data_IF_259835357914
#
_entry.id   IF_259835357914
#
_cell.length_a   1.000
_cell.length_b   1.000
_cell.length_c   1.000
_cell.angle_alpha   90.00
_cell.angle_beta   90.00
_cell.angle_gamma   90.00
#
_symmetry.space_group_name_H-M   'P 1'
#
loop_
_entity.id
_entity.type
_entity.pdbx_description
1 polymer ?
#
# COMPACT_ATOMS: atom_id res chain seq x y z
N UNK A 1 -8.17 -21.91 16.98
CA UNK A 1 -8.41 -20.36 16.84
C UNK A 1 -7.83 -19.26 18.23
N UNK A 2 -6.68 -19.45 18.74
CA UNK A 2 -6.45 -18.67 19.70
C UNK A 2 -7.09 -16.80 19.78
N UNK A 3 -7.59 -16.67 20.64
CA UNK A 3 -8.13 -15.29 20.47
C UNK A 3 -7.38 -14.81 21.38
N UNK A 4 -6.69 -13.28 21.46
CA UNK A 4 -5.95 -13.07 21.42
C UNK A 4 -6.27 -12.15 22.96
N UNK A 5 -4.76 -12.42 23.92
CA UNK A 5 -5.29 -12.25 25.17
C UNK A 5 -6.01 -11.35 26.02
N UNK A 6 -6.95 -11.52 27.26
CA UNK A 6 -8.11 -10.95 27.84
C UNK A 6 -7.41 -9.37 28.63
N UNK A 7 -6.64 -9.43 29.05
CA UNK A 7 -6.20 -8.39 30.02
C UNK A 7 -5.56 -7.22 30.12
N UNK A 8 -4.69 -7.08 28.46
CA UNK A 8 -3.99 -5.58 28.30
C UNK A 8 -5.55 -4.37 28.29
N UNK A 9 -4.59 -3.79 29.47
CA UNK A 9 -5.78 -2.26 29.40
C UNK A 9 -5.03 -1.69 28.12
N UNK A 10 -6.08 -1.11 27.74
CA UNK A 10 -5.94 -0.75 26.28
C UNK A 10 -5.29 1.31 26.13
N UNK A 11 -3.69 0.63 25.63
CA UNK A 11 -3.15 1.42 25.32
C UNK A 11 -3.15 2.02 24.26
N UNK A 12 -3.63 3.31 24.02
CA UNK A 12 -3.36 3.92 22.34
C UNK A 12 -2.41 3.40 21.36
N UNK A 13 -1.23 3.06 21.88
CA UNK A 13 -0.41 2.46 20.67
C UNK A 13 -0.36 0.93 20.71
N UNK A 14 -1.09 0.28 21.71
CA UNK A 14 -1.68 -1.56 21.17
C UNK A 14 -2.37 -1.63 20.64
N UNK A 15 -3.57 0.01 20.59
CA UNK A 15 -4.27 -0.26 18.83
C UNK A 15 -4.01 0.04 17.85
N UNK A 16 -3.09 0.89 18.10
CA UNK A 16 -2.36 1.34 16.42
C UNK A 16 -1.12 0.15 16.21
N UNK A 17 -0.76 -0.77 16.46
CA UNK A 17 0.09 -1.61 16.17
C UNK A 17 0.00 -2.43 15.06
N UNK A 18 -1.73 -2.67 15.12
CA UNK A 18 -2.06 -4.09 13.91
C UNK A 18 -2.17 -3.20 13.01
N UNK A 19 -2.21 -2.31 12.55
CA UNK A 19 -2.45 -1.34 11.42
C UNK A 19 -0.80 -0.58 11.14
N UNK A 20 -0.26 -0.46 11.98
CA UNK A 20 1.10 -0.27 11.22
C UNK A 20 2.14 -1.31 10.23
N UNK A 21 1.36 -2.54 10.33
CA UNK A 21 1.30 -3.60 9.38
C UNK A 21 1.14 -3.60 7.87
N UNK A 22 0.22 -2.58 7.88
CA UNK A 22 -0.61 -2.34 6.58
C UNK A 22 0.30 -1.37 5.79
N UNK A 23 1.81 -0.36 6.27
CA UNK A 23 1.92 0.34 5.96
C UNK A 23 2.71 -0.64 4.45
N UNK A 24 2.17 0.29 3.46
CA UNK A 24 2.81 -0.42 1.85
C UNK A 24 4.07 1.22 1.85
N UNK A 25 5.20 -0.14 1.24
CA UNK A 25 6.53 0.70 0.88
C UNK A 25 6.60 1.55 0.10
N UNK A 26 5.65 1.56 -0.48
CA UNK A 26 5.41 2.55 -1.94
C UNK A 26 6.06 4.03 -1.65
N UNK A 27 6.06 4.77 -0.20
CA UNK A 27 6.68 5.86 0.02
C UNK A 27 8.16 5.84 -0.38
N UNK A 28 8.98 4.47 -0.27
CA UNK A 28 10.39 4.91 -0.61
C UNK A 28 10.39 4.60 -2.56
N UNK A 29 9.32 4.25 -3.41
CA UNK A 29 9.32 4.73 -4.79
C UNK A 29 9.12 5.88 -5.00
N UNK A 30 7.51 6.23 -4.33
CA UNK A 30 6.88 7.24 -5.60
C UNK A 30 7.11 8.32 -5.22
N UNK A 31 8.26 9.00 -4.08
CA UNK A 31 8.17 10.54 -4.11
C UNK A 31 8.94 10.80 -5.76
N UNK A 32 10.28 10.16 -5.88
CA UNK A 32 10.55 10.05 -7.49
C UNK A 32 10.15 10.28 -8.55
N UNK A 33 8.94 9.33 -8.26
CA UNK A 33 8.03 9.56 -9.76
C UNK A 33 6.89 10.85 -9.54
N UNK A 34 6.33 11.16 -8.05
CA UNK A 34 5.17 12.24 -8.22
C UNK A 34 6.24 13.54 -8.38
N UNK A 35 7.97 13.92 -7.97
CA UNK A 35 8.85 14.90 -7.98
C UNK A 35 8.77 15.23 -9.51
N UNK A 36 9.27 14.01 -10.38
CA UNK A 36 9.31 14.37 -11.72
C UNK A 36 7.90 14.47 -12.05
N UNK A 37 7.21 14.18 -12.08
CA UNK A 37 6.01 14.49 -12.68
C UNK A 37 5.50 15.80 -12.34
N UNK A 38 5.50 16.06 -11.26
CA UNK A 38 4.87 17.13 -10.75
C UNK A 38 5.87 18.67 -11.43
N UNK A 39 7.11 17.91 -11.59
CA UNK A 39 8.24 19.26 -12.26
C UNK A 39 8.50 20.10 -11.16
N UNK A 40 7.91 20.35 -10.04
CA UNK A 40 8.97 21.01 -8.70
C UNK A 40 7.94 20.50 -7.11
N UNK A 41 8.99 20.72 -6.26
CA UNK A 41 9.16 20.50 -4.78
C UNK A 41 7.43 20.87 -3.87
N UNK A 42 7.11 21.68 -4.42
CA UNK A 42 6.25 22.76 -3.93
C UNK A 42 4.67 22.04 -4.50
N UNK A 43 4.18 21.32 -6.05
CA UNK A 43 3.52 20.84 -6.47
C UNK A 43 3.77 19.60 -5.92
N UNK A 44 4.64 18.87 -6.19
CA UNK A 44 4.96 17.41 -5.53
C UNK A 44 4.56 16.93 -4.09
N UNK A 45 4.67 18.48 -3.04
CA UNK A 45 4.66 17.91 -1.95
C UNK A 45 2.92 18.61 -1.23
N UNK A 46 2.52 19.07 -2.24
CA UNK A 46 1.17 19.51 -2.66
C UNK A 46 -0.16 18.24 -2.59
N UNK A 47 0.68 17.06 -3.54
CA UNK A 47 -0.38 16.09 -4.11
C UNK A 47 -0.05 15.16 -3.04
N UNK A 48 0.87 14.91 -2.17
CA UNK A 48 1.32 14.08 -1.00
C UNK A 48 0.34 14.39 -0.39
N UNK A 49 0.10 16.31 0.20
CA UNK A 49 -1.16 16.02 1.26
C UNK A 49 -2.36 16.07 0.71
N UNK A 50 -2.72 16.52 0.00
CA UNK A 50 -4.04 15.97 -0.93
C UNK A 50 -4.52 14.39 -1.09
N UNK A 51 -3.51 13.44 -1.33
CA UNK A 51 -3.68 12.44 -1.35
C UNK A 51 -4.02 11.67 0.75
N UNK A 52 -3.24 11.87 1.71
CA UNK A 52 -3.42 11.89 2.79
C UNK A 52 -4.65 12.58 3.35
N UNK A 53 -5.07 13.44 3.07
CA UNK A 53 -6.50 14.06 3.24
C UNK A 53 -7.63 13.24 2.49
N UNK A 54 -7.35 12.57 1.17
CA UNK A 54 -8.45 11.71 0.95
C UNK A 54 -7.94 10.33 1.34
N UNK A 55 -7.00 9.86 1.52
CA UNK A 55 -7.07 8.67 2.19
C UNK A 55 -7.61 8.38 3.59
N UNK A 56 -7.22 9.67 4.55
CA UNK A 56 -8.23 10.17 6.07
C UNK A 56 -9.71 10.44 5.45
N UNK A 57 -10.10 10.61 4.79
CA UNK A 57 -11.75 10.75 4.24
C UNK A 57 -11.96 9.36 4.00
N UNK A 58 -11.40 8.54 3.39
CA UNK A 58 -12.07 6.76 2.91
C UNK A 58 -11.39 6.11 3.82
N UNK A 59 -10.48 6.48 4.49
CA UNK A 59 -10.36 5.38 6.32
C UNK A 59 -11.65 5.62 7.17
N UNK A 60 -12.00 6.93 7.06
CA UNK A 60 -12.89 7.17 7.84
C UNK A 60 -14.35 6.64 7.58
N UNK A 61 -14.59 6.70 6.40
CA UNK A 61 -15.68 5.97 5.47
C UNK A 61 -15.96 4.55 5.31
N UNK A 62 -14.94 3.70 5.32
CA UNK A 62 -14.59 2.61 5.92
C UNK A 62 -14.54 2.10 7.69
N UNK A 63 -14.10 3.10 8.52
CA UNK A 63 -14.35 2.83 9.89
C UNK A 63 -15.57 2.66 9.75
N UNK A 64 -16.36 3.81 9.26
CA UNK A 64 -18.03 3.94 9.74
C UNK A 64 -18.77 2.41 9.04
N UNK A 65 -18.32 1.72 7.57
CA UNK A 65 -18.59 0.49 7.32
C UNK A 65 -18.09 -0.55 7.99
N UNK A 66 -17.44 -0.79 8.57
CA UNK A 66 -16.82 -2.02 9.52
C UNK A 66 -17.30 -1.76 10.94
N UNK A 67 -18.03 -1.14 11.22
CA UNK A 67 -18.98 -1.10 12.56
C UNK A 67 -20.19 -0.71 12.24
N UNK A 68 -20.52 -0.57 11.38
CA UNK A 68 -22.40 -1.41 10.61
C UNK A 68 -22.21 -2.50 10.09
N UNK A 69 -21.29 -3.15 9.35
CA UNK A 69 -21.27 -4.32 9.01
C UNK A 69 -20.32 -4.89 9.42
N UNK A 70 -19.86 -6.09 10.60
CA UNK A 70 -18.71 -6.51 11.28
C UNK A 70 -18.60 -7.58 10.89
N UNK A 71 -18.30 -8.39 9.22
CA UNK A 71 -18.05 -9.16 8.75
C UNK A 71 -16.98 -9.25 8.52
N UNK A 72 -16.29 -10.70 7.65
CA UNK A 72 -15.21 -11.13 7.48
C UNK A 72 -15.45 -10.59 5.85
N UNK A 73 -14.67 -9.72 4.98
CA UNK A 73 -14.18 -9.50 3.63
C UNK A 73 -13.99 -7.99 2.77
N UNK A 74 -14.32 -7.37 4.07
CA UNK A 74 -14.35 -5.93 3.48
C UNK A 74 -15.12 -5.50 2.55
N UNK A 75 -14.86 -4.85 1.28
CA UNK A 75 -15.46 -4.42 0.01
C UNK A 75 -16.44 -5.35 -0.20
N UNK A 76 -16.10 -6.67 -0.30
CA UNK A 76 -16.43 -8.07 -1.24
C UNK A 76 -18.13 -7.65 0.09
N UNK A 77 -17.84 -7.61 1.31
CA UNK A 77 -19.28 -8.12 2.08
C UNK A 77 -20.20 -6.24 1.76
N UNK A 78 -19.48 -5.40 2.15
CA UNK A 78 -19.72 -3.70 1.58
C UNK A 78 -20.78 -3.68 1.17
N UNK A 79 -20.35 -4.37 -0.59
CA UNK A 79 -20.87 -3.89 -1.82
C UNK A 79 -21.71 -4.85 -1.83
N UNK A 80 -21.69 -6.06 -1.31
CA UNK A 80 -23.25 -7.22 -1.30
C UNK A 80 -24.23 -6.78 -0.48
N UNK A 81 -23.77 -5.78 0.89
CA UNK A 81 -24.86 -5.71 1.77
C UNK A 81 -25.80 -4.01 1.26
N UNK A 82 -25.00 -3.51 0.54
CA UNK A 82 -25.21 -2.19 0.08
C UNK A 82 -26.09 -2.50 -0.79
N UNK A 83 -25.48 -3.47 -1.89
CA UNK A 83 -26.70 -3.49 -3.44
C UNK A 83 -26.93 -4.69 -3.25
N UNK A 84 -28.36 -4.51 -3.24
CA UNK A 84 -28.92 -6.15 -3.10
C UNK A 84 -29.20 -6.27 -4.38
N UNK A 85 -29.68 -5.34 -5.07
CA UNK A 85 -29.81 -5.82 -6.94
C UNK A 85 -28.93 -4.96 -7.44
N UNK A 86 -28.72 -5.72 -8.77
CA UNK A 86 -28.66 -6.99 -9.14
C UNK A 86 -27.07 -8.12 -8.31
N UNK A 87 -28.39 -9.13 -7.76
CA UNK A 87 -27.64 -9.72 -6.33
C UNK A 87 -26.00 -9.99 -6.64
N UNK A 88 -25.33 -10.13 -5.86
CA UNK A 88 -23.79 -9.97 -6.16
C UNK A 88 -22.76 -9.93 -7.22
N UNK A 89 -23.17 -9.05 -7.49
CA UNK A 89 -22.72 -8.53 -9.03
C UNK A 89 -21.49 -7.99 -8.79
N UNK A 90 -21.53 -6.30 -8.22
CA UNK A 90 -20.29 -5.76 -7.50
C UNK A 90 -19.84 -6.17 -6.51
N UNK A 91 -20.07 -7.26 -5.56
CA UNK A 91 -19.07 -8.27 -5.16
C UNK A 91 -18.26 -9.23 -5.76
N UNK A 92 -19.16 -9.81 -6.70
CA UNK A 92 -18.18 -10.32 -7.34
C UNK A 92 -17.00 -9.87 -8.24
N UNK A 93 -17.77 -8.44 -9.00
CA UNK A 93 -16.88 -7.90 -9.89
C UNK A 93 -15.35 -7.08 -9.02
N UNK A 94 -15.59 -6.73 -7.92
CA UNK A 94 -14.63 -6.63 -6.87
C UNK A 94 -13.80 -7.86 -6.61
N UNK A 95 -14.15 -9.21 -5.98
CA UNK A 95 -13.55 -10.39 -5.78
C UNK A 95 -12.91 -10.25 -7.32
N UNK A 96 -13.30 -10.08 -8.61
CA UNK A 96 -12.72 -10.19 -9.67
C UNK A 96 -11.25 -9.55 -9.92
N UNK A 97 -11.77 -7.96 -10.10
CA UNK A 97 -10.79 -7.59 -10.04
C UNK A 97 -9.80 -7.22 -8.68
N UNK A 98 -10.30 -7.87 -7.81
CA UNK A 98 -8.99 -7.77 -6.49
C UNK A 98 -7.96 -8.70 -6.69
N UNK A 99 -8.68 -9.80 -7.59
CA UNK A 99 -7.65 -11.36 -7.60
C UNK A 99 -6.68 -10.66 -8.90
N UNK A 100 -7.39 -10.47 -9.90
CA UNK A 100 -6.97 -10.17 -11.27
C UNK A 100 -5.82 -9.12 -11.51
N UNK A 101 -6.28 -8.01 -10.53
CA UNK A 101 -5.87 -6.35 -10.54
C UNK A 101 -5.30 -5.95 -9.71
N UNK A 102 -6.45 -5.72 -8.75
CA UNK A 102 -5.37 -4.83 -7.06
C UNK A 102 -4.39 -5.86 -6.82
N UNK A 103 -4.96 -6.87 -5.92
CA UNK A 103 -3.87 -7.42 -5.21
C UNK A 103 -2.44 -7.94 -5.99
N UNK A 104 -2.62 -8.46 -7.29
CA UNK A 104 -1.86 -9.30 -8.00
C UNK A 104 -0.48 -7.44 -8.37
N UNK A 105 -1.51 -6.86 -9.11
CA UNK A 105 -0.64 -5.42 -9.62
C UNK A 105 0.41 -5.50 -8.18
N UNK A 106 -0.42 -4.97 -7.20
CA UNK A 106 0.06 -4.79 -5.85
C UNK A 106 1.33 -5.28 -5.46
N UNK A 107 1.57 -6.82 -5.48
CA UNK A 107 2.21 -7.59 -4.91
C UNK A 107 3.34 -7.61 -5.80
N UNK A 108 3.14 -7.29 -7.41
CA UNK A 108 4.01 -7.96 -8.31
C UNK A 108 4.67 -6.35 -8.24
N UNK A 109 4.44 -4.92 -7.97
CA UNK A 109 4.82 -3.85 -7.79
C UNK A 109 5.65 -4.20 -6.81
N UNK A 110 5.34 -4.38 -5.43
CA UNK A 110 6.38 -4.26 -4.23
C UNK A 110 7.51 -5.37 -5.15
N UNK A 111 7.32 -6.66 -5.03
CA UNK A 111 8.56 -7.17 -5.55
C UNK A 111 9.66 -6.50 -6.71
N UNK A 112 9.10 -5.68 -7.59
CA UNK A 112 9.70 -5.20 -8.66
C UNK A 112 10.81 -4.34 -7.53
N UNK A 113 10.11 -3.40 -6.70
CA UNK A 113 11.08 -2.35 -6.14
C UNK A 113 11.67 -3.14 -4.77
N UNK A 114 11.60 -4.34 -4.21
CA UNK A 114 12.40 -5.36 -3.34
C UNK A 114 13.61 -5.34 -4.40
N UNK A 115 13.37 -5.76 -5.57
CA UNK A 115 14.47 -6.21 -6.54
C UNK A 115 15.48 -5.51 -7.12
N UNK A 116 15.43 -4.05 -6.95
CA UNK A 116 15.83 -2.80 -7.31
C UNK A 116 16.46 -2.13 -5.87
N UNK A 117 15.87 -2.26 -5.12
CA UNK A 117 16.46 -1.52 -3.27
C UNK A 117 17.52 -2.96 -3.30
N UNK A 118 16.71 -4.09 -3.58
CA UNK A 118 18.31 -5.17 -2.97
C UNK A 118 19.15 -5.16 -3.99
N UNK A 119 19.72 -4.68 -5.37
CA UNK A 119 20.72 -4.99 -6.22
C UNK A 119 21.15 -3.24 -5.91
N UNK A 120 20.53 -2.57 -5.62
CA UNK A 120 21.41 -1.31 -4.85
C UNK A 120 22.07 -1.72 -3.90
N UNK A 121 21.21 -2.44 -2.92
CA UNK A 121 22.31 -2.58 -2.06
C UNK A 121 23.44 -3.50 -1.66
N UNK A 122 23.31 -4.42 -2.75
CA UNK A 122 24.53 -4.77 -3.26
C UNK A 122 25.62 -4.65 -4.08
N UNK A 123 25.67 -3.13 -4.83
CA UNK A 123 25.95 -2.37 -5.39
C UNK A 123 27.33 -1.93 -4.91
N UNK A 124 28.62 -2.96 -5.10
CA UNK A 124 29.82 -2.25 -4.47
C UNK A 124 30.64 -1.35 -5.25
N UNK A 125 30.36 -1.54 -6.60
CA UNK A 125 31.22 -0.95 -7.97
C UNK A 125 30.28 -0.09 -8.62
N UNK A 126 30.74 1.23 -9.32
CA UNK A 126 29.45 1.99 -10.46
C UNK A 126 28.82 0.91 -11.53
N UNK A 127 30.10 0.03 -11.97
CA UNK A 127 29.35 -1.27 -12.83
C UNK A 127 28.05 -1.69 -12.06
N UNK A 128 27.76 -1.89 -11.00
CA UNK A 128 26.63 -2.65 -10.12
C UNK A 128 25.50 -1.61 -10.30
N UNK A 129 25.71 -0.64 -10.25
CA UNK A 129 24.39 0.62 -10.29
C UNK A 129 23.70 0.38 -12.17
N UNK A 130 24.82 -0.18 -13.05
CA UNK A 130 24.35 -0.30 -14.13
C UNK A 130 23.37 -1.76 -14.55
N UNK A 131 23.06 -2.63 -13.55
CA UNK A 131 22.28 -3.46 -13.62
C UNK A 131 20.78 -2.77 -13.03
N UNK A 132 20.46 -1.84 -12.55
CA UNK A 132 19.39 -1.08 -12.28
C UNK A 132 19.13 -0.31 -13.96
N UNK A 133 20.05 0.15 -14.90
CA UNK A 133 19.81 0.52 -15.98
C UNK A 133 19.53 -0.78 -17.38
N UNK A 134 18.46 -0.45 -17.33
CA UNK A 134 17.59 -1.22 -18.59
C UNK A 134 17.69 -0.50 -19.79
N UNK A 135 19.09 -1.36 -20.51
CA UNK A 135 19.18 -0.12 -22.09
C UNK A 135 18.06 -0.68 -22.92
N UNK A 136 16.83 0.83 -23.29
CA UNK A 136 15.65 0.59 -23.61
C UNK A 136 15.85 -0.32 -25.37
N UNK A 137 17.01 0.70 -25.72
CA UNK A 137 18.00 -0.16 -27.24
C UNK A 137 17.83 -1.92 -27.20
N UNK A 138 18.12 -2.58 -25.68
CA UNK A 138 18.51 -3.55 -26.06
C UNK A 138 17.12 -4.56 -25.26
N UNK A 139 16.37 -3.85 -24.89
CA UNK A 139 14.81 -4.13 -24.03
C UNK A 139 14.89 -5.66 -23.24
N UNK A 140 14.04 -6.11 -23.98
CA UNK A 140 14.27 -7.73 -23.36
C UNK A 140 15.53 -8.47 -23.66
N UNK A 141 16.00 -8.19 -24.61
CA UNK A 141 17.26 -8.86 -24.67
C UNK A 141 18.17 -7.95 -23.83
N UNK A 142 17.97 -7.43 -22.81
CA UNK A 142 18.77 -6.76 -21.97
C UNK A 142 18.67 -7.69 -20.33
N UNK A 143 20.62 -7.99 -19.96
CA UNK A 143 20.07 -9.23 -19.25
C UNK A 143 19.69 -8.44 -17.91
N UNK A 144 20.06 -7.10 -17.23
CA UNK A 144 19.62 -6.85 -16.52
C UNK A 144 18.11 -6.82 -16.39
N UNK A 145 17.37 -6.52 -16.95
CA UNK A 145 15.99 -6.66 -17.20
C UNK A 145 15.47 -8.04 -16.37
N UNK A 146 16.00 -9.32 -16.90
CA UNK A 146 15.55 -10.37 -16.35
C UNK A 146 15.96 -10.65 -15.32
N UNK A 147 17.50 -9.99 -14.62
CA UNK A 147 17.95 -10.18 -13.13
C UNK A 147 16.91 -9.76 -12.19
N UNK A 148 16.42 -8.59 -12.56
CA UNK A 148 15.47 -8.09 -11.63
C UNK A 148 14.34 -8.39 -11.51
N UNK A 149 13.21 -9.29 -12.56
CA UNK A 149 12.54 -10.12 -12.58
C UNK A 149 12.99 -11.68 -11.44
N UNK A 150 14.04 -12.57 -11.86
CA UNK A 150 14.06 -13.24 -11.29
C UNK A 150 13.93 -13.17 -9.61
N UNK A 151 14.81 -11.70 -9.55
CA UNK A 151 14.87 -11.48 -8.06
C UNK A 151 14.02 -11.30 -7.27
N UNK A 152 13.00 -10.66 -8.23
CA UNK A 152 11.73 -10.52 -7.22
C UNK A 152 10.57 -11.38 -7.23
N UNK A 153 10.65 -12.47 -8.23
CA UNK A 153 10.17 -13.68 -8.25
C UNK A 153 10.57 -15.05 -6.80
N UNK A 154 12.29 -14.61 -6.96
CA UNK A 154 12.42 -15.03 -5.44
C UNK A 154 12.21 -14.89 -4.33
N UNK A 155 12.10 -13.26 -4.30
CA UNK A 155 11.42 -12.75 -2.99
C UNK A 155 10.10 -13.39 -2.74
N UNK A 156 9.08 -13.39 -3.79
CA UNK A 156 8.13 -13.66 -3.78
C UNK A 156 7.63 -15.09 -3.67
N UNK A 157 8.65 -15.73 -3.83
CA UNK A 157 9.08 -17.20 -3.92
C UNK A 157 9.05 -17.85 -2.45
N UNK A 158 9.73 -17.15 -1.89
CA UNK A 158 10.33 -17.56 -0.26
C UNK A 158 8.96 -16.48 0.66
N UNK A 159 8.73 -15.69 0.22
CA UNK A 159 7.24 -15.08 1.09
C UNK A 159 6.19 -16.15 0.80
N UNK A 160 5.70 -16.59 -0.53
CA UNK A 160 4.97 -17.55 -0.58
C UNK A 160 5.26 -18.88 0.06
N UNK A 161 6.57 -19.37 0.49
CA UNK A 161 6.48 -20.47 0.62
C UNK A 161 6.85 -20.73 2.25
N UNK A 162 6.90 -19.52 3.53
CA UNK A 162 7.04 -19.08 4.72
C UNK A 162 5.48 -19.23 4.91
N UNK A 163 4.24 -18.71 4.35
CA UNK A 163 2.86 -18.34 4.48
C UNK A 163 2.42 -19.55 4.43
N UNK A 164 2.93 -20.71 3.32
CA UNK A 164 2.79 -21.80 3.25
C UNK A 164 3.00 -22.86 4.47
N UNK A 165 4.23 -22.58 4.58
CA UNK A 165 4.75 -23.71 6.00
C UNK A 165 4.05 -23.44 7.17
N UNK A 166 4.10 -21.93 7.49
CA UNK A 166 3.58 -21.89 9.21
C UNK A 166 3.00 -20.33 9.29
N UNK A 167 1.41 -20.14 8.79
CA UNK A 167 0.83 -18.60 9.31
C UNK A 167 1.47 -17.98 10.93
N UNK A 168 1.56 -18.69 12.07
CA UNK A 168 2.27 -18.22 13.31
C UNK A 168 3.24 -17.40 12.83
N UNK A 169 4.35 -18.30 12.00
CA UNK A 169 5.74 -17.69 11.81
C UNK A 169 5.73 -16.43 10.59
N UNK A 170 4.98 -16.37 9.92
CA UNK A 170 4.59 -15.53 8.77
C UNK A 170 4.29 -14.57 9.70
N UNK A 171 3.10 -14.44 10.37
CA UNK A 171 2.69 -13.13 11.39
C UNK A 171 3.65 -12.74 12.14
N UNK A 172 4.55 -13.59 12.65
CA UNK A 172 5.75 -13.03 13.38
C UNK A 172 6.84 -12.20 13.10
N UNK A 173 7.00 -12.69 11.64
CA UNK A 173 8.11 -12.06 10.78
C UNK A 173 7.65 -10.24 10.57
N UNK A 174 5.75 -10.51 9.57
CA UNK A 174 5.43 -9.39 9.59
C UNK A 174 5.30 -8.72 10.17
N UNK A 175 4.99 -8.94 11.70
CA UNK A 175 4.82 -8.05 12.84
C UNK A 175 6.39 -7.38 12.87
N UNK A 176 7.44 -8.11 13.24
CA UNK A 176 8.59 -7.78 13.33
C UNK A 176 9.53 -6.49 11.95
N UNK A 177 8.71 -6.87 10.47
CA UNK A 177 9.55 -6.36 9.29
C UNK A 177 8.42 -4.66 9.61
N UNK A 178 7.08 -4.76 9.89
CA UNK A 178 6.35 -3.27 10.29
C UNK A 178 6.94 -2.34 11.00
N UNK A 179 7.98 -2.86 12.13
CA UNK A 179 8.65 -2.22 13.04
C UNK A 179 9.93 -1.61 12.37
N UNK A 180 10.38 -2.46 11.88
CA UNK A 180 12.13 -2.20 10.96
C UNK A 180 11.50 -1.17 9.68
N UNK A 181 10.44 -1.29 9.05
CA UNK A 181 9.78 -0.01 8.45
C UNK A 181 9.31 1.34 8.89
N UNK A 182 8.99 1.32 10.08
CA UNK A 182 8.26 2.10 10.86
C UNK A 182 9.32 2.99 11.13
N UNK A 183 10.82 1.96 11.80
CA UNK A 183 11.83 2.92 11.74
C UNK A 183 12.61 3.67 10.95
N UNK A 184 12.77 2.73 10.24
CA UNK A 184 13.16 3.09 8.69
C UNK A 184 13.28 4.85 8.18
N UNK A 185 11.42 4.31 7.88
CA UNK A 185 10.47 6.16 7.71
C UNK A 185 11.06 7.44 8.78
N UNK A 186 11.16 6.89 9.77
CA UNK A 186 11.13 7.94 11.25
C UNK A 186 12.76 8.15 11.06
N UNK A 187 13.61 7.45 10.89
CA UNK A 187 15.48 7.84 10.55
C UNK A 187 15.25 8.77 9.32
N UNK A 188 14.42 8.92 8.06
CA UNK A 188 14.82 9.21 6.85
C UNK A 188 14.10 11.12 7.17
N UNK A 189 13.22 10.46 8.34
CA UNK A 189 12.46 12.24 8.72
C UNK A 189 13.60 12.93 9.22
N UNK A 190 14.11 12.00 10.46
CA UNK A 190 14.71 12.79 10.95
C UNK A 190 15.90 13.57 10.42
N UNK A 191 16.30 12.57 9.87
CA UNK A 191 18.04 12.76 9.17
C UNK A 191 17.43 13.96 7.70
N UNK A 192 16.53 14.19 7.20
CA UNK A 192 16.13 15.13 6.43
C UNK A 192 16.21 16.66 7.31
N UNK A 193 14.98 16.69 8.64
CA UNK A 193 15.14 17.57 9.63
C UNK A 193 16.29 18.29 9.88
N UNK A 194 17.04 17.29 10.02
CA UNK A 194 18.78 17.95 10.23
C UNK A 194 19.38 18.74 9.24
N UNK A 195 19.03 18.12 8.12
CA UNK A 195 19.65 18.14 6.84
C UNK A 195 18.72 19.66 6.01
N UNK A 196 17.71 20.11 6.45
CA UNK A 196 16.46 21.13 6.07
C UNK A 196 17.20 22.57 5.00
N UNK A 197 18.34 22.86 5.11
CA UNK A 197 18.74 23.42 4.57
C UNK A 197 19.45 22.79 3.03
N UNK A 198 18.77 22.77 2.15
CA UNK A 198 19.36 22.33 0.93
C UNK A 198 20.25 23.16 0.09
N UNK A 199 21.43 22.40 0.12
CA UNK A 199 22.58 23.23 -0.68
C UNK A 199 21.68 23.17 -2.23
N UNK A 200 20.95 22.87 -2.21
CA UNK A 200 20.34 22.50 -4.18
C UNK A 200 19.63 23.65 -4.79
N UNK A 201 18.98 24.34 -3.44
CA UNK A 201 18.29 25.67 -3.77
C UNK A 201 16.33 24.90 -4.15
N UNK A 202 16.13 23.91 -3.55
CA UNK A 202 14.97 23.40 -3.88
C UNK A 202 13.79 23.94 -3.29
N UNK A 203 14.32 24.49 -2.54
CA UNK A 203 13.41 25.22 -1.02
C UNK A 203 12.97 26.22 -1.93
N UNK A 204 13.55 27.72 -2.67
CA UNK A 204 14.25 29.14 -3.07
C UNK A 204 13.12 28.85 -4.22
N UNK A 205 12.70 27.94 -5.18
CA UNK A 205 12.37 27.48 -6.07
C UNK A 205 11.48 27.05 -6.19
N UNK A 206 10.39 26.74 -5.16
CA UNK A 206 9.53 25.81 -4.20
C UNK A 206 8.60 25.56 -5.75
N UNK A 207 7.76 26.56 -6.83
CA UNK A 207 6.44 25.98 -7.26
C UNK A 207 7.48 26.10 -9.10
N UNK A 208 8.86 26.53 -9.11
CA UNK A 208 9.47 27.03 -10.33
C UNK A 208 9.12 24.93 -11.17
N UNK A 209 8.86 25.46 -12.65
CA UNK A 209 8.76 24.31 -13.42
C UNK A 209 7.48 23.37 -13.03
N UNK A 210 6.36 23.82 -12.44
CA UNK A 210 5.62 23.07 -12.18
C UNK A 210 4.88 22.42 -13.26
N UNK A 211 4.21 21.62 -13.87
CA UNK A 211 4.08 20.91 -14.77
C UNK A 211 2.39 20.58 -14.27
N UNK A 212 1.30 21.53 -14.41
CA UNK A 212 -0.11 20.85 -14.28
C UNK A 212 -1.09 20.31 -15.14
N UNK A 213 -0.40 19.44 -15.79
CA UNK A 213 -0.98 18.49 -16.73
C UNK A 213 -1.79 17.59 -16.27
N UNK A 214 -3.35 17.60 -17.04
CA UNK A 214 -4.36 16.44 -16.03
C UNK A 214 -3.42 15.15 -15.72
N UNK A 215 -2.51 14.58 -16.97
CA UNK A 215 -1.37 13.77 -17.16
C UNK A 215 -0.96 13.22 -15.71
N UNK A 216 0.10 14.38 -15.60
CA UNK A 216 1.08 14.44 -14.63
C UNK A 216 0.29 14.60 -13.31
N UNK A 217 -0.67 15.36 -12.82
CA UNK A 217 -1.37 15.21 -11.92
C UNK A 217 -2.07 14.16 -11.54
N UNK A 218 -3.23 13.66 -11.99
CA UNK A 218 -3.63 12.41 -12.08
C UNK A 218 -2.13 11.07 -12.22
N UNK A 219 -1.40 10.83 -12.37
CA UNK A 219 -0.47 9.66 -12.36
C UNK A 219 0.15 9.88 -11.22
N UNK A 220 0.68 11.42 -10.72
CA UNK A 220 1.32 11.84 -9.22
C UNK A 220 0.15 11.30 -8.21
N UNK A 221 -0.79 11.41 -8.39
CA UNK A 221 -2.48 11.60 -7.42
C UNK A 221 -2.49 10.08 -6.93
N UNK A 222 -2.50 9.27 -8.18
CA UNK A 222 -2.60 7.55 -8.01
C UNK A 222 -0.76 7.03 -7.65
N UNK A 223 -0.25 7.61 -7.81
CA UNK A 223 0.87 7.28 -7.16
C UNK A 223 0.97 7.27 -5.60
N UNK A 224 0.56 8.35 -4.84
CA UNK A 224 0.94 8.61 -3.78
C UNK A 224 -0.47 8.09 -2.91
N UNK A 225 -1.51 7.89 -3.95
CA UNK A 225 -2.78 6.79 -3.03
C UNK A 225 -1.94 5.51 -3.06
N UNK A 226 -1.64 5.01 -4.08
CA UNK A 226 -0.76 3.92 -4.13
C UNK A 226 0.15 3.55 -2.55
N UNK A 227 1.16 4.48 -2.03
CA UNK A 227 1.44 4.94 -0.80
C UNK A 227 0.66 4.49 0.30
N UNK A 228 -0.51 5.04 0.17
CA UNK A 228 -1.04 5.22 1.34
C UNK A 228 -1.73 3.95 1.61
N UNK A 229 -2.09 2.81 0.80
CA UNK A 229 -2.90 1.70 0.27
C UNK A 229 -2.59 1.31 1.68
N UNK A 230 -3.63 0.87 2.02
CA UNK A 230 -3.36 -0.53 2.90
C UNK A 230 -4.46 -0.26 4.61
N UNK A 231 -4.70 0.85 4.37
CA UNK A 231 -5.79 1.16 5.42
C UNK A 231 -7.01 0.49 5.49
N UNK A 232 -7.49 0.10 4.46
CA UNK A 232 -8.18 -1.10 4.28
C UNK A 232 -8.35 -2.44 5.35
N UNK A 233 -6.95 -2.43 5.16
CA UNK A 233 -6.72 -4.29 5.19
C UNK A 233 -7.54 -4.92 6.48
N UNK A 234 -7.37 -4.05 7.77
CA UNK A 234 -8.03 -4.72 8.86
C UNK A 234 -9.31 -5.39 8.78
N UNK A 235 -10.09 -4.79 7.38
CA UNK A 235 -11.87 -5.25 7.29
C UNK A 235 -11.49 -6.43 6.75
N UNK A 236 -10.57 -6.65 6.68
CA UNK A 236 -10.68 -8.12 6.07
C UNK A 236 -11.06 -9.46 7.00
N UNK A 237 -10.26 -9.06 7.68
CA UNK A 237 -9.72 -9.60 8.91
C UNK A 237 -10.73 -9.25 10.37
N UNK A 238 -12.07 -8.91 10.52
CA UNK A 238 -12.67 -8.27 11.39
C UNK A 238 -13.00 -9.09 12.34
N UNK A 239 -13.41 -10.47 12.39
CA UNK A 239 -14.27 -11.34 13.05
C UNK A 239 -12.76 -11.88 13.90
N UNK A 240 -11.54 -11.65 13.48
CA UNK A 240 -10.37 -11.76 14.24
C UNK A 240 -10.06 -11.28 15.33
N UNK A 241 -10.83 -10.06 15.19
CA UNK A 241 -10.28 -9.15 16.69
C UNK A 241 -11.28 -8.84 17.62
N UNK A 242 -11.20 -8.95 19.01
CA UNK A 242 -12.25 -8.81 19.94
C UNK A 242 -12.54 -7.20 20.17
N UNK A 243 -14.05 -7.20 20.32
CA UNK A 243 -14.37 -5.58 20.03
C UNK A 243 -13.94 -4.71 19.05
N UNK A 244 -13.58 -5.08 18.09
CA UNK A 244 -13.61 -4.44 16.70
C UNK A 244 -14.20 -3.63 16.55
N UNK A 245 -15.41 -2.64 16.78
CA UNK A 245 -15.84 -1.78 16.38
C UNK A 245 -15.42 -0.54 16.71
N UNK A 246 -15.06 -0.08 18.67
CA UNK A 246 -13.97 0.31 19.03
C UNK A 246 -12.72 0.71 18.71
N UNK A 247 -12.00 -0.27 18.72
CA UNK A 247 -11.01 -0.61 18.20
C UNK A 247 -10.37 -0.34 16.87
N UNK A 248 -11.06 -0.61 15.68
CA UNK A 248 -11.48 0.00 14.52
C UNK A 248 -11.27 1.88 14.44
N UNK A 249 -12.05 2.41 15.18
CA UNK A 249 -11.75 3.50 15.35
C UNK A 249 -10.65 4.11 15.50
N UNK A 250 -10.70 3.95 16.73
CA UNK A 250 -9.27 4.37 17.03
C UNK A 250 -8.06 4.10 16.37
N UNK A 251 -7.80 2.95 16.02
CA UNK A 251 -6.81 2.44 15.43
C UNK A 251 -6.46 3.08 13.90
N UNK A 252 -7.44 3.19 13.10
CA UNK A 252 -7.84 3.65 11.44
C UNK A 252 -7.43 5.58 11.62
N UNK A 253 -7.67 6.14 12.22
CA UNK A 253 -7.41 7.45 12.33
C UNK A 253 -6.40 7.64 12.86
N UNK A 254 -5.70 7.12 14.00
CA UNK A 254 -4.38 7.58 14.72
C UNK A 254 -3.50 7.04 13.73
N UNK A 255 -3.47 6.01 13.32
CA UNK A 255 -2.65 5.48 11.98
C UNK A 255 -2.20 5.96 10.65
N UNK A 256 -3.88 6.31 10.30
CA UNK A 256 -3.36 7.20 9.03
C UNK A 256 -2.76 8.38 9.16
N UNK A 257 -2.95 9.13 9.91
CA UNK A 257 -2.63 9.88 10.79
C UNK A 257 -1.27 10.25 10.98
N UNK A 258 -0.60 9.00 11.48
CA UNK A 258 0.91 9.21 12.22
C UNK A 258 1.61 9.14 11.04
N UNK A 259 1.05 7.81 9.72
CA UNK A 259 1.79 7.75 8.31
C UNK A 259 1.77 8.81 7.57
N UNK A 260 0.81 9.41 7.16
CA UNK A 260 0.48 10.98 6.70
C UNK A 260 1.75 11.93 6.91
N UNK A 261 1.65 12.18 8.40
CA UNK A 261 2.87 12.60 8.62
C UNK A 261 4.26 12.68 8.36
N UNK A 262 4.59 11.12 8.65
CA UNK A 262 6.00 10.31 8.48
C UNK A 262 6.21 10.47 6.89
N UNK A 263 4.75 10.35 5.47
CA UNK A 263 5.34 10.73 4.62
C UNK A 263 5.20 12.03 4.05
N UNK A 264 4.75 12.87 4.79
CA UNK A 264 5.44 13.94 4.29
C UNK A 264 6.11 14.83 4.95
N UNK A 265 6.86 14.49 6.19
CA UNK A 265 8.43 14.73 6.71
C UNK A 265 9.59 14.03 5.65
N UNK A 266 9.03 12.77 5.35
CA UNK A 266 9.76 12.09 4.43
C UNK A 266 10.08 12.40 3.10
N UNK A 267 8.80 13.12 2.47
CA UNK A 267 8.61 13.96 0.95
C UNK A 267 9.97 15.20 1.08
N UNK A 268 9.68 16.11 2.63
CA UNK A 268 10.62 16.80 3.30
C UNK A 268 11.77 16.69 2.89
N UNK A 269 12.60 15.40 3.79
CA UNK A 269 13.81 14.84 3.86
C UNK A 269 13.86 14.66 2.69
N UNK A 270 13.68 14.07 1.64
CA UNK A 270 14.24 13.89 -0.24
C UNK A 270 14.14 15.03 -1.19
N UNK A 271 12.86 16.29 -0.57
CA UNK A 271 13.28 17.43 -1.25
C UNK A 271 14.91 18.21 -0.56
N UNK A 272 15.01 18.00 0.82
CA UNK A 272 16.04 18.49 1.08
C UNK A 272 17.48 18.08 0.84
N UNK A 273 17.52 17.08 0.79
CA UNK A 273 18.65 16.18 0.26
C UNK A 273 19.26 16.05 -0.76
N UNK A 274 18.23 15.61 -1.99
CA UNK A 274 18.49 14.99 -3.14
C UNK A 274 18.34 16.19 -4.08
N UNK A 275 19.44 16.46 -5.19
CA UNK A 275 19.62 17.57 -6.23
C UNK A 275 18.40 17.66 -7.15
N UNK A 276 17.68 18.72 -7.12
CA UNK A 276 16.46 18.84 -8.68
C UNK A 276 16.66 18.53 -9.69
N UNK A 277 17.76 17.98 -10.21
CA UNK A 277 18.02 17.51 -11.35
C UNK A 277 17.44 16.35 -11.59
N UNK A 278 17.59 15.82 -10.48
CA UNK A 278 16.94 14.23 -10.37
C UNK A 278 15.28 13.90 -10.22
N UNK A 279 14.91 14.90 -10.34
CA UNK A 279 12.96 15.76 -10.27
C UNK A 279 13.17 15.98 -11.92
N UNK A 280 13.97 16.90 -12.30
CA UNK A 280 13.54 17.56 -13.83
C UNK A 280 14.41 16.94 -15.24
N UNK A 281 15.20 15.67 -15.09
CA UNK A 281 15.76 15.02 -16.10
C UNK A 281 15.21 13.40 -16.50
N UNK A 282 14.09 13.47 -17.45
CA UNK A 282 13.33 12.22 -17.36
C UNK A 282 14.17 11.48 -18.41
N UNK A 283 15.63 11.45 -18.58
CA UNK A 283 16.80 10.68 -19.22
C UNK A 283 17.46 9.83 -17.81
N UNK A 284 17.34 10.04 -16.84
CA UNK A 284 18.19 9.23 -15.70
C UNK A 284 16.78 8.52 -15.05
N UNK A 285 17.41 7.12 -15.61
CA UNK A 285 16.27 6.11 -15.43
C UNK A 285 15.99 5.22 -13.97
N UNK A 286 16.23 6.64 -12.54
CA UNK A 286 16.42 5.98 -11.06
C UNK A 286 15.57 6.23 -10.57
N UNK A 287 14.96 6.68 -10.29
CA UNK A 287 13.50 7.34 -9.86
C UNK A 287 12.85 6.37 -8.49
N UNK A 288 13.08 5.30 -8.71
CA UNK A 288 12.43 4.34 -7.59
C UNK A 288 13.07 4.09 -6.52
N UNK A 289 14.57 4.47 -6.55
CA UNK A 289 15.44 4.13 -5.63
C UNK A 289 15.82 5.45 -4.91
N UNK A 290 14.92 6.19 -4.82
CA UNK A 290 14.99 7.93 -4.18
C UNK A 290 15.47 7.34 -2.64
N UNK A 291 15.62 7.12 -1.50
CA UNK A 291 16.11 6.31 -0.88
C UNK A 291 17.07 6.03 -0.71
N UNK A 292 17.58 5.16 -1.35
CA UNK A 292 19.43 5.09 -1.76
C UNK A 292 20.10 6.32 -1.89
N UNK A 293 19.64 7.24 -2.99
CA UNK A 293 20.27 8.08 -3.31
C UNK A 293 20.24 9.29 -1.93
N UNK A 294 19.07 9.55 -1.39
CA UNK A 294 18.86 10.38 -0.63
C UNK A 294 19.64 10.47 0.83
N UNK A 295 20.30 9.13 1.26
CA UNK A 295 21.38 8.45 2.17
C UNK A 295 22.96 8.53 1.35
N UNK A 296 22.67 8.56 -0.10
CA UNK A 296 24.19 8.96 -0.24
C UNK A 296 24.76 10.36 0.03
N UNK A 297 23.77 11.05 -0.40
CA UNK A 297 24.02 12.64 -0.48
C UNK A 297 24.09 13.10 1.24
N UNK A 298 23.28 12.34 1.89
CA UNK A 298 23.25 12.99 3.49
C UNK A 298 25.21 12.76 3.81
N UNK A 299 25.20 11.33 3.52
CA UNK A 299 26.59 11.02 3.84
C UNK A 299 27.42 10.53 3.19
N UNK A 300 27.46 9.04 2.66
CA UNK A 300 28.12 8.76 1.70
C UNK A 300 27.90 7.13 1.07
N UNK A 301 28.01 6.37 -0.35
CA UNK A 301 27.67 5.87 -1.20
C UNK A 301 27.85 4.16 0.32
N UNK A 302 28.49 3.94 1.15
CA UNK A 302 28.02 3.13 2.08
C UNK A 302 26.69 3.52 2.48
N UNK A 303 26.43 4.65 3.41
CA UNK A 303 25.20 4.93 4.03
C UNK A 303 23.52 4.35 2.79
N UNK A 304 24.13 4.84 1.58
CA UNK A 304 22.69 4.45 0.45
C UNK A 304 22.76 3.35 0.60
N UNK A 305 24.10 2.42 0.56
CA UNK A 305 23.74 0.68 0.68
C UNK A 305 22.82 0.48 1.68
N UNK A 306 23.62 0.92 3.09
CA UNK A 306 22.69 0.22 4.50
C UNK A 306 21.45 0.70 4.38
N UNK A 307 20.97 1.78 3.75
CA UNK A 307 19.63 2.24 3.85
C UNK A 307 18.53 1.72 2.69
N UNK A 308 19.56 1.28 1.64
CA UNK A 308 18.33 0.27 0.33
C UNK A 308 18.56 -0.74 0.75
N UNK A 309 19.34 -1.26 1.74
CA UNK A 309 18.64 -2.80 2.67
C UNK A 309 17.67 -2.56 3.36
N UNK A 310 17.69 -1.67 4.00
CA UNK A 310 16.53 -1.48 5.25
C UNK A 310 14.97 -1.42 4.41
N UNK A 311 15.22 -0.56 3.18
CA UNK A 311 14.30 -0.47 2.35
C UNK A 311 13.74 -1.68 1.85
N UNK A 312 14.82 -2.41 1.01
CA UNK A 312 14.54 -3.77 0.50
C UNK A 312 13.70 -4.68 1.60
N UNK A 313 14.00 -4.86 2.88
CA UNK A 313 13.54 -5.77 3.74
C UNK A 313 12.41 -5.35 3.99
N UNK A 314 11.90 -3.79 4.25
CA UNK A 314 10.97 -3.12 3.89
C UNK A 314 9.26 -3.51 3.55
N UNK A 315 9.91 -3.57 1.78
CA UNK A 315 9.56 -4.05 0.95
C UNK A 315 9.26 -5.39 0.90
N UNK A 316 10.26 -6.40 1.78
CA UNK A 316 9.94 -7.68 1.59
C UNK A 316 8.79 -7.80 2.37
N UNK A 317 8.94 -6.68 3.88
CA UNK A 317 7.62 -7.22 4.82
C UNK A 317 6.44 -6.64 4.00
N UNK A 318 6.37 -5.96 3.17
CA UNK A 318 4.97 -5.04 2.39
C UNK A 318 4.26 -6.53 1.53
N UNK A 319 5.25 -7.31 0.85
CA UNK A 319 5.12 -8.50 0.04
C UNK A 319 4.76 -9.98 0.93
N UNK A 320 5.24 -10.03 2.59
CA UNK A 320 4.36 -10.63 2.95
C UNK A 320 3.09 -9.88 3.80
N UNK A 321 2.25 -9.14 3.93
CA UNK A 321 1.29 -8.36 4.30
C UNK A 321 0.17 -8.42 3.79
N UNK A 322 0.69 -8.21 1.91
CA UNK A 322 -0.17 -8.18 0.76
C UNK A 322 -0.52 -9.81 0.41
N UNK A 323 0.38 -10.47 0.55
CA UNK A 323 0.69 -12.47 0.66
C UNK A 323 -0.77 -12.73 1.80
N UNK A 324 -0.41 -12.53 2.70
CA UNK A 324 -1.27 -12.89 3.41
C UNK A 324 -2.79 -12.17 3.69
N UNK A 325 -3.23 -10.92 3.35
CA UNK A 325 -4.44 -10.56 3.11
C UNK A 325 -4.85 -10.90 1.82
N UNK A 326 -4.26 -11.16 1.32
CA UNK A 326 -4.47 -11.45 -0.59
C UNK A 326 -5.51 -13.13 -0.58
N UNK A 327 -4.56 -13.57 -0.14
CA UNK A 327 -4.77 -15.38 0.53
C UNK A 327 -6.23 -15.40 1.00
N UNK A 328 -6.79 -14.50 1.97
CA UNK A 328 -8.02 -14.56 2.34
C UNK A 328 -8.91 -13.89 2.08
N UNK A 329 -8.76 -13.05 1.19
CA UNK A 329 -10.20 -12.75 -0.15
C UNK A 329 -10.42 -13.95 -1.02
N UNK A 330 -9.26 -14.64 -1.41
CA UNK A 330 -9.72 -15.37 -2.20
C UNK A 330 -10.37 -16.74 -2.11
N UNK A 331 -10.07 -16.78 -0.12
CA UNK A 331 -10.96 -18.09 0.42
C UNK A 331 -12.62 -17.26 0.26
N UNK A 332 -12.69 -15.92 0.89
CA UNK A 332 -14.14 -15.60 1.20
C UNK A 332 -14.58 -15.37 -0.17
N UNK A 333 -14.02 -15.24 -1.10
CA UNK A 333 -15.05 -15.21 -2.29
C UNK A 333 -14.84 -16.79 -2.88
N UNK A 334 -13.80 -17.71 -2.83
CA UNK A 334 -14.52 -18.85 -3.00
C UNK A 334 -15.11 -20.00 -2.29
N UNK A 335 -15.56 -19.35 -0.69
CA UNK A 335 -16.75 -19.31 -0.06
C UNK A 335 -18.35 -19.36 -0.78
N UNK A 336 -17.91 -18.00 -1.25
CA UNK A 336 -19.46 -17.40 -2.16
C UNK A 336 -19.54 -17.81 -3.50
N UNK A 337 -18.29 -18.93 -3.69
CA UNK A 337 -18.85 -19.81 -5.27
C UNK A 337 -18.63 -18.88 -6.44
N UNK A 338 -17.92 -17.60 -6.05
CA UNK A 338 -17.17 -16.50 -7.11
C UNK A 338 -16.50 -17.16 -8.23
N UNK A 339 -15.30 -18.25 -7.65
CA UNK A 339 -14.84 -18.76 -8.36
C UNK A 339 -15.50 -19.87 -9.67
N UNK A 340 -15.63 -19.87 -10.85
CA UNK A 340 -16.21 -20.77 -11.28
C UNK A 340 -15.65 -22.41 -11.51
N UNK A 341 -14.02 -22.36 -11.19
CA UNK A 341 -13.21 -23.41 -11.17
C UNK A 341 -12.81 -23.14 -9.67
N UNK A 342 -12.51 -24.64 -9.54
CA UNK A 342 -11.39 -24.67 -8.12
C UNK A 342 -11.63 -23.97 -6.97
N UNK A 343 -13.22 -23.38 -6.52
CA UNK A 343 -13.75 -22.98 -5.79
C UNK A 343 -13.81 -24.13 -4.35
N UNK A 344 -13.77 -25.01 -4.43
CA UNK A 344 -14.09 -25.73 -3.13
C UNK A 344 -12.38 -25.79 -2.80
N UNK A 345 -11.69 -26.03 -3.78
CA UNK A 345 -10.05 -26.45 -3.10
C UNK A 345 -9.44 -25.10 -2.51
N UNK A 346 -9.88 -23.59 -2.95
CA UNK A 346 -9.84 -22.76 -2.72
C UNK A 346 -10.11 -22.17 -1.37
N UNK A 347 -11.43 -22.66 -0.91
CA UNK A 347 -11.83 -22.15 0.07
C UNK A 347 -11.31 -23.13 1.52
N UNK A 348 -10.79 -24.22 1.32
CA UNK A 348 -10.50 -24.96 2.24
C UNK A 348 -8.84 -25.20 2.52
N UNK A 349 -8.29 -24.96 3.93
CA UNK A 349 -6.92 -24.64 4.70
C UNK A 349 -6.26 -26.00 4.01
N UNK A 350 -4.85 -26.03 3.73
CA UNK A 350 -4.95 -27.63 3.43
C UNK A 350 -4.42 -28.13 5.31
N UNK A 351 -4.62 -29.28 5.25
CA UNK A 351 -4.67 -30.61 6.41
C UNK A 351 -3.62 -30.99 6.98
N UNK A 352 -2.29 -30.26 6.61
CA UNK A 352 -0.99 -30.93 6.98
C UNK A 352 -0.21 -29.84 7.86
N UNK A 353 -0.60 -27.90 6.58
CA UNK A 353 -0.33 -27.14 7.73
C UNK A 353 -1.10 -25.78 8.22
N UNK A 354 -2.23 -26.38 8.00
CA UNK A 354 -3.28 -25.34 8.16
C UNK A 354 -3.60 -24.09 7.98
N UNK A 355 -3.10 -23.68 6.58
CA UNK A 355 -2.70 -22.50 5.81
C UNK A 355 -3.64 -22.50 4.99
N UNK A 356 -3.60 -21.56 4.15
CA UNK A 356 -4.60 -21.14 2.68
C UNK A 356 -3.86 -21.45 1.80
N UNK A 357 -3.14 -22.98 1.58
CA UNK A 357 -2.14 -23.14 0.38
C UNK A 357 -2.91 -22.91 -0.69
N UNK A 358 -4.03 -23.81 -1.12
CA UNK A 358 -4.27 -23.75 -2.79
C UNK A 358 -4.39 -21.98 -3.11
N UNK A 359 -4.79 -21.31 -1.88
CA UNK A 359 -5.30 -19.46 -2.45
C UNK A 359 -3.82 -18.89 -2.56
N UNK A 360 -2.91 -19.51 -1.71
CA UNK A 360 -1.36 -18.61 -1.98
C UNK A 360 -1.04 -18.95 -3.38
N UNK A 361 -1.03 -20.51 -3.68
CA UNK A 361 -0.27 -20.82 -4.51
C UNK A 361 -1.05 -20.12 -6.31
N UNK A 362 -1.85 -20.47 -5.94
CA UNK A 362 -2.86 -19.54 -7.27
C UNK A 362 -2.63 -18.13 -7.26
N UNK A 363 -2.57 -17.31 -6.47
CA UNK A 363 -2.19 -16.23 -6.31
C UNK A 363 -0.49 -15.70 -6.83
N UNK A 364 0.46 -16.81 -6.33
CA UNK A 364 1.52 -17.08 -6.57
C UNK A 364 1.70 -17.56 -8.44
N UNK A 365 1.24 -18.31 -8.65
CA UNK A 365 1.38 -18.10 -10.29
C UNK A 365 0.63 -16.85 -11.22
N UNK A 366 -0.20 -16.20 -11.02
CA UNK A 366 -0.72 -15.35 -11.07
C UNK A 366 0.42 -13.75 -11.57
N UNK A 367 0.49 -13.65 -9.97
CA UNK A 367 2.16 -12.55 -9.85
C UNK A 367 2.59 -12.79 -10.85
N UNK A 368 3.59 -14.03 -10.82
CA UNK A 368 4.15 -14.50 -11.44
C UNK A 368 4.07 -14.46 -12.97
N UNK A 369 3.40 -14.51 -13.80
CA UNK A 369 2.66 -14.33 -15.04
C UNK A 369 2.70 -12.73 -15.29
N UNK A 370 2.20 -12.37 -13.87
CA UNK A 370 2.27 -10.52 -14.44
C UNK A 370 3.18 -9.85 -14.05
N UNK A 371 4.63 -10.36 -13.78
CA UNK A 371 5.65 -9.99 -13.43
C UNK A 371 6.55 -10.42 -14.45
N UNK A 372 6.46 -10.99 -15.11
CA UNK A 372 6.59 -11.81 -16.45
C UNK A 372 6.05 -11.12 -17.71
N UNK A 373 4.93 -11.33 -17.44
CA UNK A 373 3.74 -10.56 -19.03
C UNK A 373 4.06 -8.92 -18.86
N UNK A 374 3.30 -8.61 -18.10
CA UNK A 374 3.04 -7.44 -17.49
C UNK A 374 4.72 -6.48 -17.42
N UNK A 375 5.63 -6.76 -16.23
CA UNK A 375 6.87 -6.17 -16.45
C UNK A 375 7.58 -6.80 -17.93
N UNK A 376 6.83 -7.25 -19.01
CA UNK A 376 7.73 -7.27 -20.18
C UNK A 376 7.92 -6.06 -20.85
N UNK A 377 7.20 -4.69 -20.61
CA UNK A 377 7.22 -3.82 -21.13
C UNK A 377 8.63 -3.03 -21.21
N UNK A 378 8.91 -2.78 -22.61
CA UNK A 378 10.63 -2.05 -22.62
C UNK A 378 10.25 -0.34 -22.39
N UNK A 379 8.58 -0.04 -22.45
CA UNK A 379 8.44 0.87 -23.06
C UNK A 379 8.06 2.25 -21.35
N UNK A 380 7.99 1.25 -20.71
CA UNK A 380 7.41 2.25 -18.71
C UNK A 380 8.24 1.10 -17.94
N UNK A 381 8.64 1.91 -16.77
CA UNK A 381 8.84 1.51 -15.61
C UNK A 381 7.95 -0.04 -15.06
N UNK A 382 8.31 -0.87 -15.12
CA UNK A 382 7.58 -2.29 -14.42
C UNK A 382 7.06 -1.89 -12.87
N UNK A 383 7.57 -0.91 -11.99
CA UNK A 383 6.52 -0.95 -10.51
C UNK A 383 5.63 0.18 -11.12
N UNK A 384 6.30 1.09 -11.98
CA UNK A 384 4.93 2.02 -12.31
C UNK A 384 3.38 1.87 -12.80
N UNK A 385 3.48 0.84 -13.87
CA UNK A 385 2.91 0.16 -14.62
C UNK A 385 1.82 -0.51 -13.50
N UNK A 386 2.64 -1.64 -12.76
CA UNK A 386 1.89 -2.46 -11.99
C UNK A 386 1.15 -1.74 -10.69
N UNK A 387 1.70 -0.57 -10.38
CA UNK A 387 1.09 -0.27 -9.64
C UNK A 387 -0.02 0.79 -9.87
N UNK A 388 -0.06 1.45 -10.95
CA UNK A 388 -1.24 1.90 -11.86
C UNK A 388 -2.24 1.08 -12.04
N UNK A 389 -1.58 0.09 -12.94
CA UNK A 389 -2.59 -1.17 -13.14
C UNK A 389 -3.41 -1.42 -11.75
N UNK A 390 -2.89 -2.04 -10.82
CA UNK A 390 -3.30 -1.94 -9.34
C UNK A 390 -4.64 -0.90 -9.09
N UNK A 391 -3.65 0.80 -8.83
CA UNK A 391 -4.65 1.51 -8.32
C UNK A 391 -5.99 1.95 -9.19
N UNK A 392 -5.86 1.99 -10.31
CA UNK A 392 -6.86 2.41 -10.88
C UNK A 392 -7.96 1.64 -10.98
N UNK A 393 -7.66 0.10 -10.74
CA UNK A 393 -8.82 -0.86 -10.71
C UNK A 393 -8.84 -0.75 -9.18
N UNK A 394 -8.15 -0.60 -8.00
CA UNK A 394 -8.81 -0.37 -6.56
C UNK A 394 -9.73 0.26 -6.47
N UNK A 395 -9.21 1.97 -7.38
CA UNK A 395 -10.02 3.39 -6.56
C UNK A 395 -11.68 3.14 -7.27
N UNK A 396 -11.90 3.14 -8.46
CA UNK A 396 -13.19 2.55 -8.90
C UNK A 396 -13.73 2.02 -7.58
N UNK A 397 -13.68 0.93 -7.30
CA UNK A 397 -14.27 0.07 -6.28
C UNK A 397 -14.04 0.67 -4.60
N UNK A 398 -13.27 1.38 -4.21
CA UNK A 398 -13.32 2.22 -3.42
C UNK A 398 -14.05 3.29 -3.69
N UNK A 399 -14.23 4.08 -4.40
CA UNK A 399 -15.48 5.03 -4.88
C UNK A 399 -17.27 4.04 -4.46
N UNK A 400 -17.03 3.05 -5.37
CA UNK A 400 -18.43 2.64 -5.39
C UNK A 400 -18.54 2.01 -4.16
N UNK A 401 -17.73 1.63 -3.08
CA UNK A 401 -18.03 1.40 -1.40
C UNK A 401 -18.13 2.83 -0.63
N UNK A 402 -17.37 3.82 -1.14
CA UNK A 402 -18.03 5.35 -0.86
C UNK A 402 -19.50 5.30 -0.93
N UNK A 403 -19.73 5.50 -2.08
CA UNK A 403 -21.13 5.49 -2.64
C UNK A 403 -22.07 4.22 -2.08
N UNK A 404 -21.62 3.28 -1.50
CA UNK A 404 -22.33 2.23 -0.55
C UNK A 404 -22.59 2.46 0.63
N UNK A 405 -21.64 3.19 1.36
CA UNK A 405 -22.21 4.07 2.47
C UNK A 405 -22.94 5.01 2.92
N UNK A 406 -23.00 6.02 1.31
CA UNK A 406 -24.01 6.99 1.32
C UNK A 406 -25.64 6.06 1.37
N UNK A 407 -25.77 4.84 0.30
CA UNK A 407 -26.63 4.78 -0.20
C UNK A 407 -27.21 3.54 1.37
N UNK A 408 -26.77 3.17 2.36
CA UNK A 408 -26.34 2.79 3.50
C UNK A 408 -26.97 3.32 4.66
N UNK A 409 -26.62 4.89 4.78
CA UNK A 409 -27.14 6.11 5.41
C UNK A 409 -28.52 6.49 5.35
N UNK A 410 -28.85 6.50 4.09
CA UNK A 410 -30.46 6.64 4.02
C UNK A 410 -31.47 5.90 4.05
N UNK A 411 -30.86 4.22 5.11
CA UNK A 411 -31.89 3.45 5.52
C UNK A 411 -31.30 3.52 7.01
N UNK A 412 -32.44 3.30 8.08
CA UNK A 412 -32.77 3.33 8.87
C UNK A 412 -32.12 2.10 9.99
N UNK A 413 -30.83 2.29 10.67
CA UNK A 413 -30.08 1.48 11.21
C UNK A 413 -30.66 0.68 12.70
N UNK A 414 -30.56 0.06 13.10
CA UNK A 414 -31.48 -0.70 14.14
C UNK A 414 -30.15 -0.93 15.55
N UNK A 415 -28.65 -0.54 14.87
CA UNK A 415 -27.71 -1.28 15.55
C UNK A 415 -27.44 0.63 16.33
N UNK A 416 -27.27 0.64 17.91
CA UNK A 416 -27.31 1.81 18.71
C UNK A 416 -25.98 2.31 18.56
N UNK A 417 -24.72 1.77 18.09
CA UNK A 417 -23.38 1.98 18.86
C UNK A 417 -22.30 2.59 17.46
N UNK A 418 -23.00 2.91 16.10
CA UNK A 418 -22.22 3.26 15.01
C UNK A 418 -20.99 4.81 15.24
N UNK A 419 -19.87 4.45 15.00
CA UNK A 419 -19.31 5.22 14.67
C UNK A 419 -19.82 6.15 13.00
N UNK A 420 -19.78 7.38 13.49
CA UNK A 420 -20.90 8.19 12.18
C UNK A 420 -19.32 8.60 11.28
N UNK A 421 -18.67 8.21 10.33
CA UNK A 421 -17.88 9.76 9.48
C UNK A 421 -18.51 11.07 9.79
N UNK A 422 -17.61 11.89 9.83
CA UNK A 422 -18.12 13.51 9.21
C UNK A 422 -17.58 13.26 8.05
N UNK A 423 -18.34 12.94 6.88
CA UNK A 423 -18.47 13.08 5.86
C UNK A 423 -19.39 13.63 5.14
N UNK A 424 -20.13 14.69 5.77
CA UNK A 424 -21.05 15.49 5.24
C UNK A 424 -19.96 16.87 5.19
N UNK A 425 -19.63 17.02 4.08
CA UNK A 425 -19.66 18.47 3.61
C UNK A 425 -21.01 18.89 4.99
N UNK A 426 -20.60 20.15 5.87
CA UNK A 426 -21.52 20.91 6.35
C UNK A 426 -22.92 20.33 6.84
N UNK A 427 -22.97 19.16 7.76
CA UNK A 427 -24.22 18.94 8.36
C UNK A 427 -24.07 19.99 9.43
N UNK A 428 -24.10 21.09 10.03
CA UNK A 428 -24.77 21.92 10.75
C UNK A 428 -25.17 20.88 11.96
N UNK A 429 -24.67 21.17 12.91
CA UNK A 429 -25.14 20.62 14.72
C UNK A 429 -26.72 21.13 14.96
N UNK A 430 -27.67 19.85 14.15
CA UNK A 430 -28.61 20.39 15.14
C UNK A 430 -28.40 19.22 16.30
N UNK A 431 -28.44 19.95 17.24
CA UNK A 431 -28.20 19.44 18.46
C UNK A 431 -29.84 19.02 19.31
N UNK A 432 -30.23 18.14 19.25
CA UNK A 432 -31.65 17.39 19.66
C UNK A 432 -31.57 18.24 20.83
N UNK A 433 -32.57 19.14 20.80
CA UNK A 433 -33.49 19.87 22.24
C UNK A 433 -33.96 18.31 22.51
N UNK A 434 -33.27 17.54 23.61
CA UNK A 434 -34.22 17.12 24.70
C UNK A 434 -35.06 18.64 25.19
N UNK A 435 -36.78 18.48 25.10
CA UNK A 435 -37.39 18.77 26.06
C UNK A 435 -38.16 17.77 26.21
N UNK A 436 -37.26 17.15 27.47
CA UNK A 436 -38.62 16.72 28.41
C UNK A 436 -39.54 18.40 28.71
N UNK A 437 -40.45 17.99 28.44
CA UNK A 437 -41.83 18.23 29.37
C UNK A 437 -42.56 17.95 29.05
#
# INVERSE_FOLDING_TARGET
MHKLDDNASINSIDVAKPRLLGVISGIFVTPGIVWQSMGSSGAALMVWILGGVITLAASLSYTELGTRISEQGGELVYLRSSFPKPHNLFSFLFSFMFFFAIRVGSIAAVSQAFAQYLVYSLSTSDECTRYLQINPRNGVNDMNFWTLKFIALGGLLIVTAYHIYSSPLANKINKILAYVKTLTLFTIAVLGIVNLKSPYNNWESFFDGTTLTITSFSTSLISVLYSYNGWNNLNYSLAEFKNPENRLVYSNVISVLIVGCLYILANIAFISVVPSKYAKNPGHEFNEVIAGYFAEYVWNRQFGRVLSFCVAISTFGTLGALCWSGSRVIQTAAEKNYFPIGAEKLRKDDERFNTPKNALITQFIWCTFTIVVVGASITSDPFKILSDYSQYSAWIFYGLTGAALFHLKRKPSDKKNTFKAIIQGIQIVQITKTRTV
#
